data_IF_832972705834
#
_entry.id   IF_832972705834
#
_cell.length_a   1.000
_cell.length_b   1.000
_cell.length_c   1.000
_cell.angle_alpha   90.00
_cell.angle_beta   90.00
_cell.angle_gamma   90.00
#
_symmetry.space_group_name_H-M   'P 1'
#
loop_
_entity.id
_entity.type
_entity.pdbx_description
1 polymer ?
#
# COMPACT_ATOMS: atom_id res chain seq x y z
N UNK A 1 10.97 19.10 -2.96
CA UNK A 1 9.70 16.97 -2.79
C UNK A 1 9.87 16.62 -4.17
N UNK A 2 10.74 14.83 -4.09
CA UNK A 2 10.91 14.71 -5.20
C UNK A 2 9.79 14.30 -6.18
N UNK A 3 9.31 14.80 -7.46
CA UNK A 3 8.58 14.25 -8.64
C UNK A 3 8.39 13.07 -9.00
N UNK A 4 9.37 12.36 -8.75
CA UNK A 4 9.64 11.25 -9.44
C UNK A 4 8.83 10.45 -8.12
N UNK A 5 8.56 10.51 -7.07
CA UNK A 5 7.97 9.79 -6.30
C UNK A 5 6.95 8.93 -6.16
N UNK A 6 5.82 9.44 -7.72
CA UNK A 6 4.55 8.71 -8.35
C UNK A 6 5.17 7.18 -8.87
N UNK A 7 6.57 7.25 -9.49
CA UNK A 7 6.33 6.31 -10.37
C UNK A 7 7.04 5.59 -9.79
N UNK A 8 8.43 5.57 -9.13
CA UNK A 8 9.77 5.17 -8.92
C UNK A 8 9.50 5.31 -6.94
N UNK A 9 10.54 3.83 -6.84
CA UNK A 9 10.66 3.47 -5.58
C UNK A 9 11.93 4.32 -4.87
N UNK A 10 11.44 5.12 -3.81
CA UNK A 10 12.42 5.41 -3.37
C UNK A 10 13.70 4.82 -2.69
N UNK A 11 13.63 3.53 -2.80
CA UNK A 11 14.96 2.67 -2.21
C UNK A 11 14.28 1.75 -3.38
N UNK A 12 15.86 1.81 -4.41
CA UNK A 12 15.78 1.49 -5.51
C UNK A 12 16.25 -0.02 -5.54
N UNK A 13 16.66 -0.55 -4.56
CA UNK A 13 16.51 -2.37 -4.48
C UNK A 13 15.57 -2.60 -4.34
N UNK A 14 14.39 -1.95 -4.47
CA UNK A 14 12.77 -2.84 -4.67
C UNK A 14 12.33 -2.46 -6.02
N UNK A 15 13.36 -2.18 -6.79
CA UNK A 15 13.00 -2.06 -8.29
C UNK A 15 12.82 -3.41 -9.20
N UNK A 16 13.73 -4.51 -8.26
CA UNK A 16 14.31 -5.50 -8.99
C UNK A 16 13.05 -6.96 -8.41
N UNK A 17 12.18 -6.80 -7.64
CA UNK A 17 11.37 -7.52 -7.03
C UNK A 17 10.32 -7.76 -7.82
N UNK A 18 10.08 -9.10 -8.35
CA UNK A 18 8.98 -8.82 -9.26
C UNK A 18 7.50 -9.49 -8.16
N UNK A 19 6.55 -8.90 -8.41
CA UNK A 19 5.33 -8.93 -7.54
C UNK A 19 4.37 -9.29 -8.69
N UNK A 20 4.06 -10.22 -8.97
CA UNK A 20 2.89 -11.07 -10.14
C UNK A 20 1.59 -10.06 -9.60
N UNK A 21 1.03 -9.77 -10.14
CA UNK A 21 -0.71 -9.03 -10.24
C UNK A 21 -1.81 -9.79 -10.28
N UNK A 22 -2.25 -10.09 -8.78
CA UNK A 22 -3.18 -10.66 -8.60
C UNK A 22 -4.39 -9.55 -8.73
N UNK A 23 -5.53 -9.94 -9.86
CA UNK A 23 -6.38 -9.00 -10.05
C UNK A 23 -7.39 -9.30 -9.07
N UNK A 24 -7.65 -10.36 -8.42
CA UNK A 24 -9.30 -11.08 -7.75
C UNK A 24 -8.65 -10.52 -6.68
N UNK A 25 -7.29 -10.83 -6.04
CA UNK A 25 -7.10 -10.23 -4.93
C UNK A 25 -6.88 -8.67 -4.62
N UNK A 26 -6.52 -7.95 -5.61
CA UNK A 26 -6.57 -6.58 -5.94
C UNK A 26 -8.27 -6.15 -5.90
N UNK A 27 -8.86 -6.53 -6.78
CA UNK A 27 -10.56 -6.10 -6.20
C UNK A 27 -11.41 -6.74 -5.42
N UNK A 28 -11.15 -7.98 -4.57
CA UNK A 28 -11.28 -7.76 -2.98
C UNK A 28 -10.92 -6.74 -1.91
N UNK A 29 -9.57 -6.42 -2.36
CA UNK A 29 -9.43 -5.19 -1.43
C UNK A 29 -10.11 -3.56 -1.92
N UNK A 30 -10.09 -3.54 -2.98
CA UNK A 30 -10.74 -1.98 -3.36
C UNK A 30 -11.79 -2.21 -2.96
N UNK A 31 -12.95 -3.34 -3.08
CA UNK A 31 -14.34 -3.25 -2.77
C UNK A 31 -14.64 -3.95 -0.97
N UNK A 32 -13.06 -3.70 -0.29
CA UNK A 32 -13.29 -4.22 1.06
C UNK A 32 -14.37 -5.31 1.26
N UNK A 33 -14.03 -6.63 0.58
CA UNK A 33 -14.74 -7.93 0.34
C UNK A 33 -13.22 -8.82 0.62
N UNK A 34 -12.53 -8.50 1.50
CA UNK A 34 -11.27 -9.33 1.81
C UNK A 34 -11.17 -10.51 2.55
N UNK A 35 -11.91 -10.32 3.13
CA UNK A 35 -12.64 -11.36 4.38
C UNK A 35 -11.82 -11.01 6.12
N UNK A 36 -11.15 -9.79 5.79
CA UNK A 36 -10.59 -9.63 7.34
C UNK A 36 -11.44 -8.22 7.47
N UNK A 37 -12.07 -8.21 8.79
CA UNK A 37 -13.04 -7.70 8.87
C UNK A 37 -12.47 -5.75 9.08
N UNK A 38 -11.33 -5.72 9.58
CA UNK A 38 -11.14 -4.61 9.82
C UNK A 38 -10.64 -3.49 8.67
N UNK A 39 -10.24 -4.73 7.49
CA UNK A 39 -9.80 -4.36 6.39
C UNK A 39 -10.95 -3.87 5.25
N UNK A 40 -11.77 -4.62 5.49
CA UNK A 40 -12.95 -4.75 4.85
C UNK A 40 -13.84 -3.18 5.51
N UNK A 41 -13.71 -2.74 6.64
CA UNK A 41 -14.42 -1.92 7.09
C UNK A 41 -13.82 -0.55 7.31
N UNK A 42 -12.57 -0.97 7.09
CA UNK A 42 -11.83 0.72 6.61
C UNK A 42 -12.23 0.69 5.24
N UNK A 43 -11.79 -0.06 4.08
CA UNK A 43 -12.01 0.25 2.64
C UNK A 43 -13.43 0.94 2.50
N UNK A 44 -14.61 0.19 3.09
CA UNK A 44 -15.97 0.95 2.97
C UNK A 44 -15.99 2.03 3.59
N UNK A 45 -15.41 2.39 4.51
CA UNK A 45 -15.77 3.62 5.27
C UNK A 45 -15.19 4.78 4.59
N UNK A 46 -13.75 4.73 4.11
CA UNK A 46 -12.87 5.59 3.04
C UNK A 46 -13.59 5.69 1.30
N UNK A 47 -14.68 4.59 0.95
CA UNK A 47 -15.20 4.72 0.34
C UNK A 47 -16.32 5.69 0.26
N UNK A 48 -17.27 5.36 1.29
CA UNK A 48 -18.44 6.10 1.12
C UNK A 48 -18.04 7.23 1.57
N UNK A 49 -17.17 7.59 2.90
CA UNK A 49 -17.00 9.35 3.45
C UNK A 49 -15.67 9.90 2.71
N UNK A 50 -14.91 9.41 2.17
CA UNK A 50 -13.67 10.15 1.77
C UNK A 50 -12.35 10.11 2.63
N UNK A 51 -12.63 9.83 3.51
CA UNK A 51 -11.76 9.93 5.37
C UNK A 51 -11.55 8.54 5.73
N UNK A 52 -10.24 8.56 5.99
CA UNK A 52 -9.28 7.70 7.18
C UNK A 52 -8.44 8.24 7.71
N UNK A 53 -8.27 8.17 9.37
CA UNK A 53 -7.25 8.72 9.57
C UNK A 53 -6.11 8.10 9.46
N UNK A 54 -4.54 8.31 9.26
CA UNK A 54 -3.36 8.31 9.22
C UNK A 54 -3.37 6.31 9.77
N UNK A 55 -3.54 5.81 10.50
CA UNK A 55 -3.15 4.67 10.94
C UNK A 55 -3.62 3.69 9.99
N UNK A 56 -5.02 3.83 9.77
CA UNK A 56 -5.92 2.93 8.92
C UNK A 56 -5.03 2.91 7.60
N UNK A 57 -4.85 4.92 7.25
CA UNK A 57 -4.50 4.44 5.85
C UNK A 57 -3.46 3.99 5.60
N UNK A 58 -2.39 4.14 6.23
CA UNK A 58 -1.14 3.02 6.47
C UNK A 58 -1.08 1.45 6.56
N UNK A 59 -2.23 1.51 7.29
CA UNK A 59 -2.89 -0.43 7.36
C UNK A 59 -3.38 -0.75 6.08
N UNK A 60 -3.91 0.07 5.53
CA UNK A 60 -4.60 -0.56 3.98
C UNK A 60 -3.41 -0.76 3.13
N UNK A 61 -2.50 0.40 3.22
CA UNK A 61 -1.18 -0.50 2.12
C UNK A 61 -0.22 -1.52 2.71
N UNK A 62 -0.43 -1.19 3.97
CA UNK A 62 0.85 -2.35 4.14
C UNK A 62 -0.07 -3.50 4.42
N UNK A 63 -1.12 -3.94 4.59
CA UNK A 63 -2.10 -4.95 3.78
C UNK A 63 -1.72 -5.18 2.58
N UNK A 64 -2.25 -4.21 1.61
CA UNK A 64 -2.26 -4.71 0.12
C UNK A 64 -0.31 -5.30 -0.19
N UNK A 65 0.60 -4.67 0.09
CA UNK A 65 1.75 -4.70 0.07
C UNK A 65 2.62 -5.92 0.63
N UNK A 66 2.36 -6.19 1.58
CA UNK A 66 2.82 -7.26 2.58
C UNK A 66 1.88 -8.44 2.67
N UNK A 67 0.64 -8.95 2.52
CA UNK A 67 -0.42 -9.76 3.11
C UNK A 67 -0.84 -9.89 1.70
N UNK A 68 -1.00 -9.42 0.65
CA UNK A 68 -1.35 -9.57 -0.51
C UNK A 68 -0.03 -9.60 -1.84
N UNK A 69 0.72 -9.08 -1.52
CA UNK A 69 1.93 -9.19 -2.22
C UNK A 69 1.90 -8.41 -3.76
N UNK A 70 0.99 -7.37 -3.34
CA UNK A 70 0.80 -6.75 -4.72
C UNK A 70 1.59 -5.00 -4.48
N UNK A 71 2.23 -4.77 -5.70
CA UNK A 71 2.69 -3.56 -6.29
C UNK A 71 2.09 -2.22 -5.67
N UNK A 72 2.79 -1.72 -4.52
CA UNK A 72 2.05 -0.08 -4.37
C UNK A 72 1.19 0.50 -5.06
N UNK A 73 1.80 0.85 -6.13
CA UNK A 73 1.28 1.65 -7.43
C UNK A 73 0.08 1.19 -7.81
N UNK A 74 0.09 -0.28 -8.22
CA UNK A 74 -1.12 -0.60 -8.50
C UNK A 74 -2.81 0.42 -7.84
N UNK A 75 -2.47 0.17 -6.00
CA UNK A 75 -2.96 0.71 -5.22
C UNK A 75 -3.09 2.17 -4.81
N UNK A 76 -2.51 2.63 -5.50
CA UNK A 76 -2.08 4.40 -5.15
C UNK A 76 -3.19 5.38 -6.05
N UNK A 77 -3.71 4.80 -7.09
CA UNK A 77 -4.70 5.58 -7.94
C UNK A 77 -6.15 5.27 -7.16
N UNK A 78 -5.93 3.75 -6.62
CA UNK A 78 -7.56 3.71 -6.11
C UNK A 78 -7.60 4.70 -4.77
N UNK A 79 -6.45 4.77 -3.84
CA UNK A 79 -6.40 5.60 -2.60
C UNK A 79 -7.08 6.44 -3.42
N UNK A 80 -6.00 7.31 -3.80
CA UNK A 80 -6.24 9.01 -4.12
C UNK A 80 -6.88 9.31 -5.04
N UNK A 81 -8.12 8.33 -5.72
CA UNK A 81 -9.01 9.20 -5.90
C UNK A 81 -10.32 8.76 -4.66
N UNK A 82 -10.16 7.85 -3.54
CA UNK A 82 -11.34 8.13 -2.59
C UNK A 82 -11.01 9.67 -1.54
N UNK A 83 -9.49 9.75 -1.41
CA UNK A 83 -9.29 10.52 -0.64
C UNK A 83 -10.22 11.94 -0.99
N UNK A 84 -10.42 12.66 -0.30
CA UNK A 84 -11.13 14.15 -0.33
C UNK A 84 -10.09 15.21 0.72
N UNK A 85 -9.31 14.66 1.01
CA UNK A 85 -8.19 15.52 1.43
C UNK A 85 -7.02 14.73 1.09
N UNK A 86 -7.15 14.32 -0.87
CA UNK A 86 -5.71 14.17 -1.69
C UNK A 86 -4.94 15.07 -1.60
N UNK A 87 -3.76 15.28 -0.94
CA UNK A 87 -2.22 15.60 -1.42
C UNK A 87 -1.36 15.12 -2.03
N UNK A 88 -0.77 15.04 -3.25
CA UNK A 88 0.48 14.32 -3.78
C UNK A 88 1.47 14.14 -3.00
N UNK A 89 1.57 15.63 -2.07
CA UNK A 89 2.43 15.75 -1.32
C UNK A 89 2.74 14.98 -0.31
N UNK A 90 1.56 14.60 0.22
CA UNK A 90 1.79 13.87 1.55
C UNK A 90 1.58 12.35 1.24
N UNK A 91 0.72 12.35 0.16
CA UNK A 91 -0.10 11.00 -0.24
C UNK A 91 1.10 9.62 -0.78
N UNK A 92 1.90 10.06 -1.58
CA UNK A 92 3.56 9.20 -2.34
C UNK A 92 4.31 9.12 -0.94
N UNK A 93 4.63 10.12 -0.23
CA UNK A 93 5.43 9.70 0.80
C UNK A 93 5.35 8.39 1.50
N UNK A 94 3.82 9.14 1.73
CA UNK A 94 3.08 7.89 3.28
C UNK A 94 2.63 6.11 2.23
N UNK A 95 2.63 6.25 1.39
CA UNK A 95 2.39 5.29 0.70
C UNK A 95 3.96 4.15 0.82
N UNK A 96 5.36 4.87 -0.01
CA UNK A 96 5.81 4.59 -0.07
C UNK A 96 6.67 3.92 1.41
N UNK A 97 6.22 4.79 2.40
CA UNK A 97 7.20 4.72 3.95
C UNK A 97 6.68 3.15 4.07
N UNK A 98 5.22 3.08 3.92
CA UNK A 98 3.91 2.19 4.76
C UNK A 98 4.33 0.80 4.05
N UNK A 99 4.64 1.49 2.59
CA UNK A 99 4.88 -0.40 1.45
C UNK A 99 6.13 -1.28 1.85
N UNK A 100 6.73 -1.03 2.61
CA UNK A 100 8.76 -0.96 2.97
C UNK A 100 9.26 -0.95 1.96
N UNK A 101 9.52 0.60 1.05
CA UNK A 101 10.62 0.50 0.63
C UNK A 101 11.69 1.31 1.06
N UNK A 102 11.69 1.02 2.57
CA UNK A 102 12.69 0.76 3.37
C UNK A 102 13.37 -0.79 3.82
N UNK A 103 14.82 -0.50 3.86
CA UNK A 103 15.29 -1.78 3.16
C UNK A 103 15.15 -3.30 3.44
N UNK A 104 14.90 -4.29 2.34
CA UNK A 104 14.61 -5.34 3.16
C UNK A 104 15.41 -6.17 4.08
N UNK A 105 14.82 -6.04 5.66
CA UNK A 105 15.39 -7.28 6.48
C UNK A 105 16.14 -8.45 5.58
N UNK A 106 17.12 -8.33 5.68
CA UNK A 106 18.20 -9.37 5.61
C UNK A 106 17.86 -10.06 6.37
N UNK A 107 16.49 -11.41 5.98
CA UNK A 107 16.78 -12.35 7.06
C UNK A 107 18.26 -13.13 6.81
N UNK A 108 19.43 -13.16 8.03
CA UNK A 108 20.43 -13.35 7.83
C UNK A 108 19.97 -15.05 7.71
N UNK A 109 19.93 -16.21 6.95
CA UNK A 109 19.73 -17.35 7.12
C UNK A 109 20.60 -18.10 8.59
N UNK A 110 21.36 -16.95 9.48
CA UNK A 110 22.37 -17.52 10.33
C UNK A 110 21.86 -17.62 11.64
N UNK A 111 20.59 -17.56 11.90
CA UNK A 111 19.87 -17.12 13.00
C UNK A 111 19.30 -19.23 13.40
N UNK A 112 19.21 -20.02 12.09
CA UNK A 112 18.83 -21.13 12.54
C UNK A 112 20.01 -22.35 12.10
N UNK A 113 21.33 -22.11 12.85
CA UNK A 113 22.21 -22.63 13.30
C UNK A 113 23.03 -22.83 14.40
#
# INVERSE_FOLDING_TARGET
MEPEMEFRHLNKGFETIEKPLDEAKLEAWKKGKTGIPLIDACMRCLVETGYLNFRMRAMLVSFLTHHLFQEWKVGSAHLARQFLDFEPGIHFPQLQITSTSKAPLTISPSIFT
#
